data_IF_228882619447
#
_entry.id   IF_228882619447
#
_cell.length_a   1.000
_cell.length_b   1.000
_cell.length_c   1.000
_cell.angle_alpha   90.00
_cell.angle_beta   90.00
_cell.angle_gamma   90.00
#
_symmetry.space_group_name_H-M   'P 1'
#
loop_
_entity.id
_entity.type
_entity.pdbx_description
1 polymer ?
#
# COMPACT_ATOMS: atom_id res chain seq x y z
N UNK A 1 -0.37 -11.90 -25.46
CA UNK A 1 -1.21 -10.77 -24.97
C UNK A 1 -0.45 -9.55 -25.53
N UNK A 2 -1.60 -8.85 -26.26
CA UNK A 2 -1.36 -7.36 -26.66
C UNK A 2 -1.55 -6.35 -25.41
N UNK A 3 -0.56 -5.63 -24.78
CA UNK A 3 -0.81 -4.85 -23.72
C UNK A 3 -1.24 -3.67 -24.16
N UNK A 4 -2.29 -3.00 -24.43
CA UNK A 4 -2.39 -1.81 -24.47
C UNK A 4 -2.99 -0.48 -23.06
N UNK A 5 -2.08 0.61 -23.81
CA UNK A 5 -2.48 1.66 -22.77
C UNK A 5 -4.21 1.72 -22.63
N UNK A 6 -4.47 1.49 -21.44
CA UNK A 6 -6.21 2.06 -21.47
C UNK A 6 -6.00 2.68 -20.29
N UNK A 7 -7.14 3.78 -20.96
CA UNK A 7 -7.61 5.18 -19.87
C UNK A 7 -8.20 4.45 -18.45
N UNK A 8 -8.40 4.46 -17.31
CA UNK A 8 -9.09 3.75 -16.06
C UNK A 8 -9.50 5.19 -15.76
N UNK A 9 -10.85 5.19 -15.06
CA UNK A 9 -11.28 6.40 -14.07
C UNK A 9 -11.11 5.74 -12.55
N UNK A 10 -10.82 6.88 -11.63
CA UNK A 10 -9.85 6.63 -10.30
C UNK A 10 -11.23 5.96 -9.69
N UNK A 11 -11.53 5.50 -8.88
CA UNK A 11 -12.63 5.20 -7.58
C UNK A 11 -12.55 6.34 -6.96
N UNK A 12 -11.60 6.74 -6.08
CA UNK A 12 -11.31 7.96 -5.11
C UNK A 12 -11.55 9.28 -5.18
N UNK A 13 -10.90 9.48 -6.53
CA UNK A 13 -10.80 10.79 -6.71
C UNK A 13 -11.44 11.21 -8.04
N UNK A 14 -12.03 10.37 -8.81
CA UNK A 14 -12.61 10.06 -10.17
C UNK A 14 -11.97 10.80 -11.28
N UNK A 15 -10.85 11.32 -11.04
CA UNK A 15 -9.91 11.58 -12.29
C UNK A 15 -9.60 10.11 -13.06
N UNK A 16 -9.33 10.40 -14.26
CA UNK A 16 -9.16 9.34 -15.45
C UNK A 16 -7.68 9.62 -15.64
N UNK A 17 -7.00 8.21 -15.36
CA UNK A 17 -5.33 7.59 -15.47
C UNK A 17 -5.41 6.60 -16.45
N UNK A 18 -4.33 6.49 -16.94
CA UNK A 18 -3.26 5.68 -17.57
C UNK A 18 -2.81 4.47 -17.28
N UNK A 19 -3.78 3.33 -17.80
CA UNK A 19 -3.21 1.99 -16.74
C UNK A 19 -2.31 1.68 -18.10
N UNK A 20 -0.82 1.88 -18.20
CA UNK A 20 0.30 1.58 -19.29
C UNK A 20 0.68 0.10 -19.57
N UNK A 21 1.39 -0.27 -20.29
CA UNK A 21 1.69 -1.76 -20.92
C UNK A 21 2.69 -1.78 -19.83
N UNK A 22 3.37 -1.19 -19.04
CA UNK A 22 4.95 -1.93 -18.29
C UNK A 22 4.00 -1.78 -16.79
N UNK A 23 3.12 -0.91 -16.17
CA UNK A 23 2.13 -1.28 -15.66
C UNK A 23 1.46 -2.88 -15.65
N UNK A 24 0.92 -3.07 -16.96
CA UNK A 24 0.22 -4.44 -16.91
C UNK A 24 1.12 -5.41 -16.91
N UNK A 25 2.36 -5.57 -17.59
CA UNK A 25 3.54 -6.56 -17.23
C UNK A 25 3.97 -6.77 -16.11
N UNK A 26 4.13 -5.57 -15.15
CA UNK A 26 4.47 -5.68 -13.74
C UNK A 26 3.31 -6.25 -12.59
N UNK A 27 1.90 -5.73 -13.20
CA UNK A 27 1.09 -6.74 -12.31
C UNK A 27 0.82 -8.09 -12.61
N UNK A 28 1.04 -8.45 -14.00
CA UNK A 28 1.17 -9.92 -14.31
C UNK A 28 2.53 -11.24 -14.05
N UNK A 29 3.57 -10.08 -14.19
CA UNK A 29 4.66 -10.80 -13.47
C UNK A 29 4.43 -11.13 -11.82
N UNK A 30 3.92 -10.49 -11.07
CA UNK A 30 3.25 -10.45 -9.44
C UNK A 30 2.46 -10.90 -9.58
N UNK A 31 1.23 -11.46 -10.23
CA UNK A 31 0.18 -12.49 -10.27
C UNK A 31 -0.88 -11.52 -10.11
N UNK A 32 -1.32 -10.11 -9.61
CA UNK A 32 -1.67 -9.97 -9.49
C UNK A 32 -2.66 -9.90 -11.39
N UNK A 33 -4.02 -10.45 -11.05
CA UNK A 33 -4.87 -10.64 -11.74
C UNK A 33 -6.25 -9.19 -11.97
N UNK A 34 -6.01 -8.39 -11.40
CA UNK A 34 -7.21 -7.57 -10.97
C UNK A 34 -6.31 -6.40 -11.58
N UNK A 35 -7.04 -5.11 -12.66
CA UNK A 35 -6.94 -4.25 -12.88
C UNK A 35 -6.66 -2.96 -11.71
N UNK A 36 -6.14 -2.23 -11.83
CA UNK A 36 -6.22 -1.28 -10.76
C UNK A 36 -7.02 0.08 -10.62
N UNK A 37 -7.70 -0.26 -9.66
CA UNK A 37 -9.04 0.89 -9.34
C UNK A 37 -8.86 2.34 -9.10
N UNK A 38 -7.72 2.42 -8.75
CA UNK A 38 -6.92 3.84 -8.25
C UNK A 38 -5.75 4.09 -8.74
N UNK A 39 -6.15 5.38 -9.39
CA UNK A 39 -4.79 5.78 -9.53
C UNK A 39 -3.08 6.25 -8.85
N UNK A 40 -2.20 6.53 -9.26
CA UNK A 40 -0.56 6.13 -8.96
C UNK A 40 -0.84 7.52 -7.45
N UNK A 41 -1.83 8.79 -7.73
CA UNK A 41 -1.43 9.40 -6.71
C UNK A 41 -2.19 8.91 -5.32
N UNK A 42 -3.04 8.77 -5.66
CA UNK A 42 -4.24 8.27 -4.55
C UNK A 42 -3.68 6.56 -4.26
N UNK A 43 -2.93 5.91 -4.28
CA UNK A 43 -2.38 4.77 -4.33
C UNK A 43 -0.98 4.98 -3.59
N UNK A 44 -0.03 6.18 -3.64
CA UNK A 44 0.80 7.09 -2.84
C UNK A 44 0.55 7.65 -1.90
N UNK A 45 -0.74 8.71 -2.28
CA UNK A 45 -1.10 9.21 -0.62
C UNK A 45 -1.19 8.01 0.30
N UNK A 46 -2.07 6.96 -0.34
CA UNK A 46 -2.77 5.95 0.78
C UNK A 46 -1.53 5.59 1.72
N UNK A 47 -0.25 5.13 0.92
CA UNK A 47 0.73 4.80 1.45
C UNK A 47 1.74 5.75 1.90
N UNK A 48 1.90 6.80 2.09
CA UNK A 48 2.49 8.00 2.73
C UNK A 48 1.80 8.27 3.88
N UNK A 49 0.65 8.32 3.66
CA UNK A 49 -0.72 8.26 5.16
C UNK A 49 -0.73 7.46 6.15
N UNK A 50 -0.30 6.12 5.59
CA UNK A 50 0.19 4.73 6.05
C UNK A 50 1.42 4.78 7.12
N UNK A 51 2.39 5.67 6.06
CA UNK A 51 3.81 5.67 7.12
C UNK A 51 3.86 7.09 8.28
N UNK A 52 2.59 7.85 8.23
CA UNK A 52 2.76 8.93 9.00
C UNK A 52 1.72 8.57 10.36
N UNK A 53 1.20 7.31 10.20
CA UNK A 53 0.18 6.94 11.27
C UNK A 53 0.35 5.64 11.87
N UNK A 54 1.58 4.36 11.41
CA UNK A 54 1.72 2.98 11.77
C UNK A 54 2.14 2.08 11.31
N UNK A 55 3.13 2.40 11.40
CA UNK A 55 4.20 0.85 11.38
C UNK A 55 4.42 -0.06 10.33
N UNK A 56 5.67 -0.21 10.56
CA UNK A 56 6.23 -1.31 9.76
C UNK A 56 7.67 -1.14 8.32
N UNK A 57 8.64 -1.15 8.54
CA UNK A 57 9.65 -1.38 7.63
C UNK A 57 10.05 -0.53 6.81
N UNK A 58 11.29 -0.06 6.68
CA UNK A 58 12.31 -0.77 6.81
C UNK A 58 13.40 0.40 7.20
N UNK A 59 14.20 1.20 8.33
CA UNK A 59 14.68 1.69 8.68
C UNK A 59 15.96 0.74 9.50
N UNK A 60 17.04 0.66 8.62
CA UNK A 60 18.20 0.13 9.25
C UNK A 60 19.04 0.99 9.65
N UNK A 61 19.79 0.82 11.14
CA UNK A 61 20.76 1.81 11.58
C UNK A 61 20.57 2.75 12.99
N UNK A 62 21.05 1.38 14.27
CA UNK A 62 21.17 2.76 14.61
C UNK A 62 20.91 2.57 16.26
N UNK A 63 21.40 1.81 17.39
CA UNK A 63 22.46 2.64 18.95
C UNK A 63 21.11 2.85 19.88
N UNK A 64 20.94 2.24 20.98
CA UNK A 64 21.40 2.74 22.25
C UNK A 64 19.52 3.41 22.62
N UNK A 65 19.40 2.86 24.19
CA UNK A 65 18.32 3.94 25.17
C UNK A 65 17.53 2.90 25.93
N UNK A 66 17.62 2.30 26.71
CA UNK A 66 16.74 1.72 27.65
C UNK A 66 15.26 3.00 27.93
N UNK A 67 14.50 2.06 28.09
CA UNK A 67 13.22 2.52 28.29
C UNK A 67 11.88 2.13 27.95
N UNK A 68 11.36 1.21 29.38
CA UNK A 68 9.83 0.88 30.13
C UNK A 68 8.94 0.30 28.73
N UNK A 69 8.97 -0.38 28.65
CA UNK A 69 7.12 -1.18 27.71
C UNK A 69 6.22 -0.88 29.06
N UNK A 70 5.00 -0.64 28.30
CA UNK A 70 3.96 -0.39 28.83
C UNK A 70 3.01 -2.12 29.54
N UNK A 71 2.71 -2.31 30.90
CA UNK A 71 2.72 -3.74 31.34
C UNK A 71 1.08 -4.42 30.46
N UNK A 72 1.35 -5.36 29.46
CA UNK A 72 0.15 -5.92 29.07
C UNK A 72 -0.75 -6.41 30.20
N UNK A 73 -2.02 -5.92 30.03
CA UNK A 73 -3.10 -6.73 30.61
C UNK A 73 -3.98 -7.69 30.05
N UNK A 74 -3.94 -8.88 30.33
CA UNK A 74 -4.40 -9.79 29.30
C UNK A 74 -6.45 -9.81 29.60
N UNK A 75 -6.74 -9.43 29.10
CA UNK A 75 -8.37 -9.29 28.50
C UNK A 75 -8.65 -10.81 28.75
N UNK A 76 -9.16 -11.71 29.42
CA UNK A 76 -9.98 -13.07 29.09
C UNK A 76 -11.22 -12.66 28.93
N UNK A 77 -12.03 -13.02 27.72
CA UNK A 77 -13.54 -13.27 27.02
C UNK A 77 -13.89 -14.49 27.66
N UNK A 78 -14.78 -14.31 28.03
CA UNK A 78 -15.37 -14.88 28.81
C UNK A 78 -16.37 -15.68 28.12
N UNK A 79 -16.48 -16.99 27.85
CA UNK A 79 -17.19 -18.07 26.79
C UNK A 79 -18.80 -17.90 27.33
#
# INVERSE_FOLDING_TARGET
MVFQDRTLVCSDCGDDFIFSIDDQQYHLEKGYTNEPKRCLSCRRARRASYNRGGGGGFGGGGGGGFGGGPQTYSIVCAH
#
